data_IF_113113258097
#
_entry.id   IF_113113258097
#
_cell.length_a   1.000
_cell.length_b   1.000
_cell.length_c   1.000
_cell.angle_alpha   90.00
_cell.angle_beta   90.00
_cell.angle_gamma   90.00
#
_symmetry.space_group_name_H-M   'P 1'
#
loop_
_entity.id
_entity.type
_entity.pdbx_description
1 polymer ?
#
# COMPACT_ATOMS: atom_id res chain seq x y z
N UNK A 1 1.70 -26.33 -11.90
CA UNK A 1 1.26 -25.99 -10.65
C UNK A 1 2.35 -24.89 -10.42
N UNK A 2 1.68 -23.48 -10.44
CA UNK A 2 2.41 -21.99 -10.42
C UNK A 2 3.06 -21.87 -8.48
N UNK A 3 2.84 -20.25 -8.53
CA UNK A 3 3.17 -19.48 -7.08
C UNK A 3 2.32 -19.12 -6.30
N UNK A 4 2.18 -19.84 -5.02
CA UNK A 4 0.72 -19.17 -4.40
C UNK A 4 1.47 -17.89 -3.45
N UNK A 5 0.44 -17.51 -3.62
CA UNK A 5 0.30 -16.27 -3.01
C UNK A 5 -0.59 -15.88 -2.12
N UNK A 6 0.11 -15.17 -0.61
CA UNK A 6 -0.83 -14.65 0.55
C UNK A 6 -0.71 -13.51 0.95
N UNK A 7 -1.89 -12.37 1.22
CA UNK A 7 -1.88 -11.30 1.83
C UNK A 7 -3.06 -11.11 2.59
N UNK A 8 -2.43 -10.24 3.81
CA UNK A 8 -3.68 -9.25 4.67
C UNK A 8 -4.22 -8.45 4.22
N UNK A 9 -5.70 -8.55 3.92
CA UNK A 9 -6.49 -7.65 3.58
C UNK A 9 -7.34 -7.15 4.79
N UNK A 10 -7.52 -6.26 5.45
CA UNK A 10 -8.19 -5.65 6.22
C UNK A 10 -8.79 -7.18 7.63
N UNK A 11 -7.91 -7.36 7.68
CA UNK A 11 -7.84 -8.64 9.06
C UNK A 11 -8.10 -10.21 8.50
N UNK A 12 -8.38 -9.76 7.20
CA UNK A 12 -8.53 -11.12 6.68
C UNK A 12 -7.32 -11.66 5.52
N UNK A 13 -7.21 -12.91 5.58
CA UNK A 13 -6.38 -13.75 5.04
C UNK A 13 -6.47 -14.42 3.22
N UNK A 14 -6.52 -13.89 2.71
CA UNK A 14 -6.50 -13.92 1.25
C UNK A 14 -5.00 -14.91 0.46
N UNK A 15 -5.61 -16.10 0.09
CA UNK A 15 -4.15 -16.88 -0.54
C UNK A 15 -5.35 -16.73 -2.53
N UNK A 16 -4.02 -16.93 -3.51
CA UNK A 16 -3.99 -17.31 -4.70
C UNK A 16 -2.88 -17.66 -5.26
N UNK A 17 -3.38 -18.58 -6.46
CA UNK A 17 -2.41 -18.98 -7.08
C UNK A 17 -1.62 -18.54 -8.65
N UNK A 18 -0.59 -17.88 -8.77
CA UNK A 18 -0.15 -17.55 -10.03
C UNK A 18 0.67 -18.79 -10.77
N UNK A 19 -0.07 -19.06 -12.48
CA UNK A 19 0.39 -19.74 -13.39
C UNK A 19 1.72 -19.73 -13.34
N UNK A 20 2.75 -20.76 -14.23
CA UNK A 20 3.81 -19.99 -14.34
C UNK A 20 3.73 -19.08 -15.82
N UNK A 21 4.08 -18.73 -16.59
CA UNK A 21 4.06 -18.53 -18.02
C UNK A 21 4.40 -19.14 -18.70
N UNK A 22 3.55 -20.49 -18.92
CA UNK A 22 3.77 -21.47 -20.02
C UNK A 22 2.83 -21.02 -20.98
N UNK A 23 2.81 -21.99 -22.14
CA UNK A 23 2.15 -22.00 -23.31
C UNK A 23 1.42 -23.37 -22.87
N UNK A 24 -0.11 -23.28 -22.51
CA UNK A 24 -0.84 -24.17 -22.10
C UNK A 24 -1.88 -24.69 -23.56
N UNK A 25 -1.81 -25.88 -23.34
CA UNK A 25 -2.93 -26.69 -24.04
C UNK A 25 -4.36 -26.04 -23.57
N UNK A 26 -5.37 -26.12 -24.21
CA UNK A 26 -7.10 -25.81 -24.20
C UNK A 26 -7.48 -27.20 -24.17
N UNK A 27 -7.85 -27.60 -22.81
CA UNK A 27 -8.79 -29.21 -22.66
C UNK A 27 -9.66 -28.81 -23.53
N UNK A 28 -10.41 -29.91 -24.60
CA UNK A 28 -11.66 -29.40 -25.18
C UNK A 28 -12.60 -29.93 -24.47
N UNK A 29 -12.61 -30.47 -23.05
CA UNK A 29 -13.65 -30.70 -22.08
C UNK A 29 -14.53 -29.55 -21.38
N UNK A 30 -13.40 -28.51 -21.71
CA UNK A 30 -13.87 -27.51 -20.95
C UNK A 30 -14.80 -26.25 -21.84
N UNK A 31 -16.29 -26.16 -20.65
CA UNK A 31 -17.19 -24.78 -22.03
C UNK A 31 -16.23 -23.53 -21.03
N UNK A 32 -15.34 -22.87 -22.34
CA UNK A 32 -14.88 -22.18 -22.01
C UNK A 32 -15.99 -20.68 -22.02
N UNK A 33 -17.28 -20.62 -23.17
CA UNK A 33 -18.30 -19.85 -22.49
C UNK A 33 -18.66 -19.55 -21.36
N UNK A 34 -19.46 -20.67 -20.86
CA UNK A 34 -19.54 -19.95 -19.02
C UNK A 34 -18.26 -20.07 -18.48
N UNK A 35 -17.57 -20.23 -18.74
CA UNK A 35 -16.03 -19.66 -17.85
C UNK A 35 -16.22 -18.18 -17.87
N UNK A 36 -16.07 -17.91 -19.35
CA UNK A 36 -16.13 -16.06 -19.92
C UNK A 36 -17.01 -15.72 -19.14
N UNK A 37 -18.33 -15.90 -19.02
CA UNK A 37 -19.19 -15.23 -17.88
C UNK A 37 -18.90 -15.21 -16.30
N UNK A 38 -18.41 -16.17 -16.19
CA UNK A 38 -17.56 -16.17 -14.39
C UNK A 38 -16.41 -15.10 -14.70
N UNK A 39 -15.54 -15.46 -16.07
CA UNK A 39 -14.39 -14.16 -15.86
C UNK A 39 -14.57 -12.60 -16.08
N UNK A 40 -15.97 -12.56 -16.64
CA UNK A 40 -16.54 -11.03 -16.63
C UNK A 40 -16.96 -10.88 -15.39
N UNK A 41 -17.56 -11.03 -14.84
CA UNK A 41 -18.50 -10.67 -13.51
C UNK A 41 -17.24 -10.99 -12.63
N UNK A 42 -16.29 -11.74 -12.37
CA UNK A 42 -15.06 -11.86 -11.43
C UNK A 42 -14.53 -10.17 -11.52
N UNK A 43 -14.18 -9.89 -12.80
CA UNK A 43 -13.62 -8.85 -13.55
C UNK A 43 -13.70 -7.35 -12.51
N UNK A 44 -15.26 -7.28 -13.17
CA UNK A 44 -16.33 -6.60 -12.50
C UNK A 44 -15.87 -6.17 -10.91
N UNK A 45 -15.94 -7.47 -10.22
CA UNK A 45 -16.06 -7.17 -8.89
C UNK A 45 -14.37 -7.10 -8.49
N UNK A 46 -13.54 -7.46 -9.09
CA UNK A 46 -11.99 -6.94 -8.58
C UNK A 46 -12.19 -5.36 -8.79
N UNK A 47 -12.59 -4.69 -9.88
CA UNK A 47 -12.63 -3.97 -10.09
C UNK A 47 -12.96 -2.64 -9.09
N UNK A 48 -14.41 -2.90 -8.65
CA UNK A 48 -14.86 -2.47 -7.31
C UNK A 48 -14.43 -2.40 -5.94
N UNK A 49 -13.49 -3.75 -6.02
CA UNK A 49 -12.41 -3.85 -4.61
C UNK A 49 -11.78 -2.72 -4.32
N UNK A 50 -10.77 -2.72 -6.02
CA UNK A 50 -9.99 -2.14 -6.04
C UNK A 50 -10.04 -0.90 -6.25
N UNK A 51 -10.90 -0.23 -6.26
CA UNK A 51 -11.73 1.18 -6.48
C UNK A 51 -11.92 1.50 -5.09
N UNK A 52 -12.31 0.90 -4.20
CA UNK A 52 -12.61 0.96 -2.84
C UNK A 52 -11.58 0.86 -1.70
N UNK A 53 -10.74 -0.15 -2.39
CA UNK A 53 -9.17 -0.43 -1.57
C UNK A 53 -8.40 0.57 -1.76
N UNK A 54 -8.28 1.36 -3.02
CA UNK A 54 -7.47 2.68 -3.59
C UNK A 54 -8.57 4.26 -2.80
N UNK A 55 -9.40 3.85 -2.45
CA UNK A 55 -9.90 5.08 -2.38
C UNK A 55 -9.59 4.81 -1.02
N UNK A 56 -10.01 3.89 0.19
CA UNK A 56 -9.63 4.15 1.34
C UNK A 56 -7.89 4.21 1.85
N UNK A 57 -7.03 4.31 1.11
CA UNK A 57 -5.61 4.64 1.02
C UNK A 57 -5.46 5.93 0.32
N UNK A 58 -6.61 6.55 0.15
CA UNK A 58 -6.34 7.83 -0.63
C UNK A 58 -5.25 7.53 -1.77
N UNK A 59 -5.42 7.05 -2.71
CA UNK A 59 -5.08 6.82 -3.81
C UNK A 59 -5.85 7.07 -5.10
N UNK A 60 -5.51 7.46 -6.03
CA UNK A 60 -6.27 7.78 -7.40
C UNK A 60 -6.11 6.18 -8.28
N UNK A 61 -8.04 5.93 -8.41
CA UNK A 61 -7.90 4.76 -9.37
C UNK A 61 -8.61 5.47 -10.75
N UNK A 62 -8.36 4.42 -11.86
CA UNK A 62 -7.15 3.38 -12.01
C UNK A 62 -5.66 4.29 -11.89
N UNK A 63 -4.94 3.44 -11.74
CA UNK A 63 -3.96 3.75 -11.40
C UNK A 63 -3.11 3.73 -13.05
N UNK A 64 -2.17 5.18 -13.66
CA UNK A 64 -1.35 5.80 -14.56
C UNK A 64 -0.36 4.10 -15.12
N UNK A 65 -0.38 4.42 -15.96
CA UNK A 65 0.78 3.46 -16.84
C UNK A 65 1.61 3.84 -17.56
N UNK A 66 2.82 4.41 -16.73
CA UNK A 66 4.34 5.17 -17.63
C UNK A 66 4.94 3.66 -18.87
N UNK A 67 4.35 3.98 -20.13
CA UNK A 67 4.91 3.37 -21.18
C UNK A 67 6.10 3.21 -21.62
N UNK A 68 6.92 4.02 -21.14
CA UNK A 68 8.42 3.78 -20.74
C UNK A 68 8.84 2.45 -20.23
N UNK A 69 8.47 2.13 -18.92
CA UNK A 69 8.71 0.90 -17.70
C UNK A 69 8.13 -0.14 -18.36
N UNK A 70 6.70 0.20 -18.89
CA UNK A 70 6.29 -1.17 -19.69
C UNK A 70 7.19 -1.81 -20.60
N UNK A 71 8.00 -1.19 -21.35
CA UNK A 71 9.01 -1.55 -22.15
C UNK A 71 10.23 -2.69 -21.91
N UNK A 72 9.84 -2.35 -20.29
CA UNK A 72 11.38 -3.32 -19.59
C UNK A 72 10.95 -4.60 -19.19
N UNK A 73 9.38 -4.95 -19.65
CA UNK A 73 8.75 -6.18 -18.94
C UNK A 73 8.83 -6.31 -17.54
N UNK A 74 8.60 -5.06 -16.48
CA UNK A 74 8.33 -4.89 -15.28
C UNK A 74 6.74 -4.63 -15.26
N UNK A 75 6.04 -5.69 -15.59
CA UNK A 75 4.95 -5.29 -15.34
C UNK A 75 4.33 -4.03 -14.46
N UNK A 76 4.37 -4.74 -13.14
CA UNK A 76 3.87 -4.44 -12.30
C UNK A 76 4.64 -2.67 -11.15
N UNK A 77 6.06 -2.84 -12.03
CA UNK A 77 6.79 -1.64 -11.88
C UNK A 77 6.50 -0.08 -12.43
N UNK A 78 5.68 -0.81 -13.97
CA UNK A 78 4.63 0.43 -14.83
C UNK A 78 4.28 1.19 -14.24
N UNK A 79 3.47 0.68 -13.35
CA UNK A 79 2.19 1.60 -12.84
C UNK A 79 2.37 2.95 -11.68
N UNK A 80 2.01 3.93 -12.18
CA UNK A 80 2.58 5.00 -11.49
C UNK A 80 1.16 5.31 -10.54
N UNK A 81 1.64 4.98 -9.02
CA UNK A 81 0.50 5.35 -7.97
C UNK A 81 0.31 6.59 -7.81
N UNK A 82 -0.41 7.30 -7.73
CA UNK A 82 -0.80 8.65 -7.60
C UNK A 82 -1.63 8.94 -6.02
N UNK A 83 -1.69 9.65 -5.43
CA UNK A 83 -2.31 10.23 -4.42
C UNK A 83 -3.68 11.11 -4.68
N UNK A 84 -5.06 10.86 -4.31
CA UNK A 84 -5.63 11.91 -4.59
C UNK A 84 -5.84 12.93 -3.72
N UNK A 85 -6.23 14.05 -4.17
CA UNK A 85 -6.10 15.60 -3.15
C UNK A 85 -6.90 15.36 -1.70
N UNK A 86 -7.77 14.71 -1.32
CA UNK A 86 -8.01 14.32 -0.05
C UNK A 86 -6.87 13.14 0.28
N UNK A 87 -5.73 11.90 -0.15
CA UNK A 87 -5.17 11.57 0.45
C UNK A 87 -3.77 12.94 0.64
N UNK A 88 -3.73 13.05 -0.27
CA UNK A 88 -2.25 14.72 0.46
C UNK A 88 -2.71 15.04 1.06
N UNK A 89 -4.08 15.38 1.69
CA UNK A 89 -4.57 16.79 2.85
C UNK A 89 -4.50 15.49 3.90
N UNK A 90 -4.65 14.44 3.98
CA UNK A 90 -4.36 13.62 5.18
C UNK A 90 -2.92 13.13 5.44
N UNK A 91 -1.89 13.25 4.28
CA UNK A 91 -0.97 12.78 4.48
C UNK A 91 -0.32 14.38 5.12
N UNK A 92 -0.66 15.52 4.83
CA UNK A 92 -0.32 16.69 5.38
C UNK A 92 -0.54 16.85 6.59
N UNK A 93 -1.76 16.37 6.66
CA UNK A 93 -2.37 16.39 8.17
C UNK A 93 -1.67 15.40 9.62
N UNK A 94 -1.17 14.59 8.66
CA UNK A 94 -0.46 13.45 9.52
C UNK A 94 0.79 13.85 9.80
N UNK A 95 1.59 14.38 8.78
CA UNK A 95 2.88 14.63 8.57
C UNK A 95 2.97 16.61 9.86
N UNK A 96 1.84 16.79 9.90
CA UNK A 96 1.60 18.14 10.47
C UNK A 96 1.38 17.74 12.22
N UNK A 97 0.65 16.46 11.81
CA UNK A 97 0.57 15.85 13.70
C UNK A 97 1.78 15.31 13.99
N UNK A 98 2.78 14.72 13.18
CA UNK A 98 4.16 14.23 13.71
C UNK A 98 4.90 16.22 13.84
N UNK A 99 4.85 16.93 13.27
CA UNK A 99 5.16 18.11 13.67
C UNK A 99 5.19 18.55 14.93
N UNK A 100 3.34 18.51 15.14
CA UNK A 100 2.96 18.83 16.79
C UNK A 100 3.27 17.94 17.55
N UNK A 101 3.63 16.69 17.38
CA UNK A 101 3.99 15.58 18.21
C UNK A 101 5.90 16.28 18.75
N UNK A 102 6.26 16.52 17.65
CA UNK A 102 7.64 16.81 17.43
C UNK A 102 8.18 18.54 18.66
N UNK A 103 7.11 19.20 18.10
CA UNK A 103 6.87 20.89 18.66
C UNK A 103 6.26 20.44 19.80
N UNK A 104 5.53 19.81 20.55
CA UNK A 104 4.98 19.28 21.67
C UNK A 104 6.09 18.86 22.84
N UNK A 105 7.14 17.86 22.48
CA UNK A 105 7.63 17.16 23.11
C UNK A 105 9.17 18.40 23.03
N UNK A 106 9.22 19.54 21.95
CA UNK A 106 10.18 20.45 22.03
C UNK A 106 10.07 21.74 23.64
N UNK A 107 8.41 22.09 23.36
CA UNK A 107 8.19 23.11 24.57
C UNK A 107 8.06 22.40 25.74
N UNK A 108 8.04 20.91 26.31
CA UNK A 108 8.12 20.30 27.42
C UNK A 108 9.32 20.41 27.78
N UNK A 109 10.33 20.10 27.28
CA UNK A 109 11.68 19.98 27.42
C UNK A 109 12.78 21.63 27.80
N UNK A 110 11.80 22.65 27.34
CA UNK A 110 11.90 23.97 27.47
C UNK A 110 11.40 24.60 28.90
N UNK A 111 10.18 24.02 29.19
CA UNK A 111 9.53 24.33 30.54
C UNK A 111 10.23 23.45 31.95
N UNK A 112 10.77 22.28 31.72
CA UNK A 112 10.96 21.47 32.62
C UNK A 112 12.90 21.17 33.11
N UNK A 113 13.56 21.59 31.62
CA UNK A 113 14.71 21.52 31.08
C UNK A 113 15.37 20.17 30.78
N UNK A 114 15.93 20.05 30.04
CA UNK A 114 16.49 18.97 28.88
C UNK A 114 17.11 17.43 29.94
N UNK A 115 17.18 18.01 31.20
CA UNK A 115 18.32 16.64 31.87
C UNK A 115 16.44 16.30 33.06
N UNK A 116 15.60 16.91 32.92
CA UNK A 116 14.21 15.86 33.61
C UNK A 116 14.47 14.30 33.18
N UNK A 117 13.81 13.19 33.87
CA UNK A 117 13.75 12.15 33.85
C UNK A 117 12.34 12.31 32.54
N UNK A 118 11.18 12.75 33.22
CA UNK A 118 9.88 13.09 32.23
C UNK A 118 10.42 13.69 30.93
N UNK A 119 11.12 14.18 30.84
CA UNK A 119 11.51 14.79 29.47
C UNK A 119 12.37 13.68 28.22
N UNK A 120 13.20 13.15 29.44
CA UNK A 120 13.80 12.05 28.73
C UNK A 120 12.81 10.92 28.35
N UNK A 121 12.11 10.36 28.58
CA UNK A 121 11.39 9.51 28.97
C UNK A 121 10.23 10.22 27.45
N UNK A 122 9.59 10.88 27.31
CA UNK A 122 9.00 11.57 26.33
C UNK A 122 9.35 11.63 24.86
N UNK A 123 10.67 12.17 25.02
CA UNK A 123 11.53 12.32 23.69
C UNK A 123 11.48 10.60 22.96
N UNK A 124 12.17 9.75 23.95
CA UNK A 124 12.37 8.39 23.90
C UNK A 124 11.08 7.19 23.31
N UNK A 125 9.68 7.98 23.91
CA UNK A 125 8.62 7.14 22.87
C UNK A 125 8.34 7.50 21.54
N UNK A 126 8.48 9.57 21.99
CA UNK A 126 8.25 9.82 20.03
C UNK A 126 9.36 9.11 19.38
N UNK A 127 10.56 9.57 19.85
CA UNK A 127 11.26 8.69 18.91
C UNK A 127 11.48 7.26 18.78
N UNK A 128 10.79 6.78 19.29
CA UNK A 128 10.36 4.83 18.97
C UNK A 128 8.99 4.95 18.41
N UNK A 129 7.92 5.59 18.32
CA UNK A 129 7.21 5.55 17.33
C UNK A 129 7.52 6.37 15.78
N UNK A 130 8.52 7.63 15.98
CA UNK A 130 8.70 7.91 14.25
C UNK A 130 9.94 6.52 14.19
N UNK A 131 10.57 6.06 14.46
CA UNK A 131 11.49 5.24 14.25
C UNK A 131 10.51 3.53 13.60
N UNK A 132 9.15 2.95 13.98
CA UNK A 132 8.53 2.57 13.35
C UNK A 132 7.82 2.80 12.18
N UNK A 133 7.50 4.00 12.32
CA UNK A 133 6.74 4.82 11.01
C UNK A 133 7.65 4.71 9.87
N UNK A 134 9.28 5.23 10.32
CA UNK A 134 9.92 5.24 9.32
C UNK A 134 10.97 3.80 8.43
N UNK A 135 10.54 2.91 9.47
CA UNK A 135 11.49 2.04 8.82
C UNK A 135 11.28 1.13 7.71
N UNK A 136 9.77 1.29 6.84
CA UNK A 136 9.46 1.19 5.50
C UNK A 136 9.60 2.26 4.68
N UNK A 137 10.02 3.32 4.89
CA UNK A 137 9.97 4.26 3.92
C UNK A 137 11.56 4.46 3.31
N UNK A 138 10.99 4.11 1.73
CA UNK A 138 12.19 4.33 0.76
C UNK A 138 12.65 2.74 0.37
N UNK A 139 12.29 1.71 0.77
CA UNK A 139 12.78 0.59 0.71
C UNK A 139 12.10 -0.16 -0.76
N UNK A 140 12.63 0.56 -1.47
CA UNK A 140 12.22 -0.40 -3.31
C UNK A 140 12.46 -1.71 -2.73
N UNK A 141 11.41 -2.72 -2.76
CA UNK A 141 11.11 -3.75 -3.47
C UNK A 141 11.33 -4.49 -4.79
N UNK A 142 12.32 -4.93 -5.35
CA UNK A 142 12.61 -5.47 -6.34
C UNK A 142 12.06 -6.56 -7.13
#
# INVERSE_FOLDING_TARGET
KGYYFQAEIMGHTVTWLAPHQFAQELPPEVDFRVMLTFLEFYRAMVKFVNFRLYADLGLSYPPKRNSLRENNSAEVAALEVEMREAGKAREAAADAGEKADAEVSATVAADFGAESEEAKEMQRRVAEQTRMKNTFRGLKVY
#
